data_IF_478818191433
#
_entry.id   IF_478818191433
#
_cell.length_a   1.000
_cell.length_b   1.000
_cell.length_c   1.000
_cell.angle_alpha   90.00
_cell.angle_beta   90.00
_cell.angle_gamma   90.00
#
_symmetry.space_group_name_H-M   'P 1'
#
loop_
_entity.id
_entity.type
_entity.pdbx_description
1 polymer ?
#
# COMPACT_ATOMS: atom_id res chain seq x y z
N UNK A 1 -46.09 -11.37 3.23
CA UNK A 1 -46.04 -10.02 2.73
C UNK A 1 -44.01 -10.69 2.30
N UNK A 2 -43.41 -10.65 0.89
CA UNK A 2 -42.06 -10.95 0.51
C UNK A 2 -41.45 -9.65 0.78
N UNK A 3 -40.46 -9.57 1.77
CA UNK A 3 -39.48 -8.34 1.38
C UNK A 3 -38.66 -8.15 0.23
N UNK A 4 -38.91 -7.21 -0.46
CA UNK A 4 -37.99 -6.41 -1.58
C UNK A 4 -36.79 -6.88 -1.29
N UNK A 5 -36.21 -7.89 -1.87
CA UNK A 5 -34.64 -8.45 -1.88
C UNK A 5 -34.24 -6.84 -3.03
N UNK A 6 -33.74 -6.33 -2.36
CA UNK A 6 -32.89 -4.76 -2.78
C UNK A 6 -31.96 -5.23 -3.90
N UNK A 7 -32.17 -4.84 -4.90
CA UNK A 7 -31.04 -5.33 -6.14
C UNK A 7 -29.60 -4.69 -5.88
N UNK A 8 -28.74 -5.21 -5.37
CA UNK A 8 -27.57 -5.17 -5.28
C UNK A 8 -26.91 -4.50 -6.48
N UNK A 9 -26.47 -3.28 -6.38
CA UNK A 9 -25.70 -2.82 -7.53
C UNK A 9 -24.71 -3.02 -7.84
N UNK A 10 -24.44 -3.41 -9.37
CA UNK A 10 -22.86 -4.31 -9.78
C UNK A 10 -21.99 -2.80 -9.56
N UNK A 11 -20.98 -2.97 -9.11
CA UNK A 11 -19.92 -1.89 -8.65
C UNK A 11 -18.60 -2.11 -9.85
N UNK A 12 -18.12 -1.12 -10.58
CA UNK A 12 -16.82 -1.40 -11.18
C UNK A 12 -16.20 -0.23 -11.30
N UNK A 13 -14.68 -0.52 -11.20
CA UNK A 13 -13.82 0.48 -11.29
C UNK A 13 -12.81 0.11 -11.98
N UNK A 14 -12.05 1.32 -12.61
CA UNK A 14 -11.11 0.64 -13.71
C UNK A 14 -9.72 1.93 -13.68
N UNK A 15 -8.31 1.73 -12.83
CA UNK A 15 -7.29 2.75 -12.79
C UNK A 15 -6.42 2.60 -13.65
N UNK A 16 -6.04 3.39 -14.23
CA UNK A 16 -5.01 3.52 -15.38
C UNK A 16 -3.62 3.98 -14.47
N UNK A 17 -2.55 2.92 -14.73
CA UNK A 17 -1.59 3.41 -14.37
C UNK A 17 -0.57 3.46 -16.03
N UNK A 18 0.59 3.91 -15.51
CA UNK A 18 1.83 4.13 -17.23
C UNK A 18 1.74 3.02 -18.13
N UNK A 19 1.44 1.95 -17.57
CA UNK A 19 1.62 0.15 -18.45
C UNK A 19 0.61 -0.25 -18.27
N UNK A 20 0.19 -0.15 -16.46
CA UNK A 20 -1.02 -1.12 -16.12
C UNK A 20 -2.36 -0.37 -15.99
N UNK A 21 -3.10 -1.67 -16.20
CA UNK A 21 -4.54 -1.49 -16.11
C UNK A 21 -5.24 -2.26 -14.94
N UNK A 22 -5.77 -2.06 -13.52
CA UNK A 22 -5.75 -2.59 -12.12
C UNK A 22 -7.39 -2.48 -12.72
N UNK A 23 -8.60 -3.19 -12.80
CA UNK A 23 -9.65 -3.62 -12.78
C UNK A 23 -10.04 -4.10 -11.74
N UNK A 24 -10.93 -3.15 -10.55
CA UNK A 24 -11.71 -4.25 -9.58
C UNK A 24 -13.39 -3.72 -9.75
N UNK A 25 -13.89 -5.03 -8.65
CA UNK A 25 -15.64 -4.83 -9.50
C UNK A 25 -16.46 -5.39 -7.93
N UNK A 26 -17.93 -5.56 -8.05
CA UNK A 26 -18.54 -6.58 -7.14
C UNK A 26 -18.69 -7.95 -7.52
N UNK A 27 -18.04 -8.21 -8.67
CA UNK A 27 -17.96 -9.58 -8.79
C UNK A 27 -16.95 -10.07 -10.21
N UNK A 28 -16.53 -11.23 -9.81
CA UNK A 28 -15.16 -12.24 -11.12
C UNK A 28 -16.25 -11.66 -12.55
N UNK A 29 -17.60 -11.75 -12.47
CA UNK A 29 -18.17 -11.93 -13.43
C UNK A 29 -18.13 -10.09 -14.27
N UNK A 30 -18.04 -8.98 -13.38
CA UNK A 30 -18.33 -7.78 -13.96
C UNK A 30 -16.21 -7.11 -14.41
N UNK A 31 -15.49 -7.94 -13.48
CA UNK A 31 -14.16 -8.07 -13.68
C UNK A 31 -13.90 -8.32 -15.29
N UNK A 32 -14.46 -9.66 -15.45
CA UNK A 32 -14.31 -10.11 -16.63
C UNK A 32 -14.42 -9.63 -17.63
N UNK A 33 -15.89 -9.23 -17.53
CA UNK A 33 -16.98 -8.28 -18.74
C UNK A 33 -15.92 -6.98 -19.08
N UNK A 34 -15.34 -6.55 -17.92
CA UNK A 34 -14.43 -4.81 -17.94
C UNK A 34 -13.23 -5.13 -18.74
N UNK A 35 -12.44 -6.54 -18.30
CA UNK A 35 -11.08 -7.01 -18.98
C UNK A 35 -11.31 -6.92 -20.28
N UNK A 36 -12.43 -7.57 -20.67
CA UNK A 36 -12.80 -8.60 -22.04
C UNK A 36 -13.39 -6.75 -22.65
N UNK A 37 -14.42 -5.80 -22.30
CA UNK A 37 -14.26 -4.38 -23.07
C UNK A 37 -13.32 -3.69 -23.52
N UNK A 38 -12.21 -3.88 -22.03
CA UNK A 38 -11.01 -2.79 -22.27
C UNK A 38 -10.03 -3.98 -23.54
N UNK A 39 -9.76 -5.05 -23.92
CA UNK A 39 -9.15 -5.79 -24.56
C UNK A 39 -9.49 -5.58 -26.15
N UNK A 40 -10.97 -5.29 -26.45
CA UNK A 40 -11.33 -4.71 -27.73
C UNK A 40 -10.97 -3.92 -28.50
N UNK A 41 -10.71 -2.85 -27.40
CA UNK A 41 -10.77 -1.42 -27.53
C UNK A 41 -9.02 -1.45 -27.53
N UNK A 42 -8.10 -1.71 -27.13
CA UNK A 42 -6.71 -1.58 -26.85
C UNK A 42 -5.69 -3.22 -27.27
N UNK A 43 -5.09 -2.94 -27.66
CA UNK A 43 -3.93 -4.03 -27.43
C UNK A 43 -3.58 -3.78 -26.29
N UNK A 44 -4.36 -5.10 -25.09
CA UNK A 44 -3.45 -5.30 -23.95
C UNK A 44 -3.27 -6.45 -23.29
N UNK A 45 -2.67 -7.27 -22.52
CA UNK A 45 -2.40 -8.71 -21.86
C UNK A 45 -3.39 -8.21 -20.96
N UNK A 46 -4.12 -9.82 -20.76
CA UNK A 46 -4.30 -9.76 -18.99
C UNK A 46 -3.48 -10.50 -18.32
N UNK A 47 -2.81 -10.30 -17.55
CA UNK A 47 -1.99 -10.57 -16.54
C UNK A 47 -2.57 -11.13 -15.23
N UNK A 48 -3.88 -11.30 -14.82
CA UNK A 48 -4.87 -12.52 -14.26
C UNK A 48 -5.01 -10.93 -13.50
N UNK A 49 -4.83 -12.30 -12.14
CA UNK A 49 -5.07 -11.54 -10.73
C UNK A 49 -3.80 -10.48 -10.33
N UNK A 50 -4.12 -9.27 -9.57
CA UNK A 50 -3.10 -8.42 -9.40
C UNK A 50 -2.33 -8.86 -8.28
N UNK A 51 -0.79 -8.95 -8.40
CA UNK A 51 0.04 -9.79 -7.04
C UNK A 51 0.85 -8.58 -6.21
N UNK A 52 0.66 -7.49 -7.20
CA UNK A 52 1.15 -5.89 -7.13
C UNK A 52 0.99 -4.76 -7.84
N UNK A 53 0.96 -3.96 -6.63
CA UNK A 53 0.78 -2.50 -7.98
C UNK A 53 1.08 -1.32 -7.40
N UNK A 54 2.09 -0.33 -8.04
CA UNK A 54 2.95 0.29 -7.33
C UNK A 54 3.90 0.00 -6.50
N UNK A 55 4.10 -1.12 -5.96
CA UNK A 55 5.56 -1.95 -5.66
C UNK A 55 4.42 -2.24 -4.25
N UNK A 56 3.25 -2.15 -3.93
CA UNK A 56 2.18 -2.87 -2.92
C UNK A 56 2.25 -4.77 -3.22
N UNK A 57 2.12 -5.43 -2.43
CA UNK A 57 1.51 -6.57 -2.82
C UNK A 57 0.21 -6.68 -2.43
N UNK A 58 -0.55 -7.27 -2.98
CA UNK A 58 -2.19 -7.32 -3.29
C UNK A 58 -2.46 -9.07 -2.43
N UNK A 59 -2.91 -9.08 -1.56
CA UNK A 59 -3.16 -10.59 -1.07
C UNK A 59 -4.63 -10.77 -1.32
N UNK A 60 -4.77 -11.69 -2.16
CA UNK A 60 -6.55 -12.23 -2.36
C UNK A 60 -6.37 -13.32 -1.52
N UNK A 61 -7.58 -13.09 -0.86
CA UNK A 61 -8.31 -14.22 0.66
C UNK A 61 -9.20 -14.92 0.45
N UNK A 62 -9.23 -15.97 0.79
CA UNK A 62 -9.99 -16.87 0.20
C UNK A 62 -11.55 -16.41 0.06
N UNK A 63 -11.97 -15.25 1.38
CA UNK A 63 -13.23 -14.59 1.56
C UNK A 63 -13.77 -13.97 -0.01
N UNK A 64 -12.87 -13.74 -0.48
CA UNK A 64 -12.75 -12.62 -1.76
C UNK A 64 -12.05 -11.28 -1.31
N UNK A 65 -11.58 -11.02 -0.45
CA UNK A 65 -11.35 -9.70 0.10
C UNK A 65 -10.22 -9.53 -0.58
N UNK A 66 -9.45 -8.59 -0.77
CA UNK A 66 -7.92 -8.36 -1.26
C UNK A 66 -7.11 -6.90 0.19
N UNK A 67 -6.09 -7.66 0.71
CA UNK A 67 -5.82 -7.05 1.37
C UNK A 67 -4.13 -6.49 0.98
N UNK A 68 -4.38 -5.00 1.02
CA UNK A 68 -2.70 -4.67 0.82
C UNK A 68 -1.48 -4.56 1.94
N UNK A 69 -0.47 -5.26 1.24
CA UNK A 69 0.57 -5.69 1.79
C UNK A 69 1.64 -5.02 1.33
N UNK A 70 2.95 -4.55 2.63
CA UNK A 70 4.08 -4.43 2.38
C UNK A 70 5.09 -5.11 3.16
N UNK A 71 5.12 -5.96 3.56
CA UNK A 71 6.11 -7.10 4.84
C UNK A 71 7.33 -6.69 3.73
N UNK A 72 7.51 -7.86 2.58
CA UNK A 72 8.58 -7.47 1.67
C UNK A 72 9.26 -5.90 1.59
N UNK A 73 8.65 -4.90 1.43
CA UNK A 73 9.29 -3.72 1.37
C UNK A 73 10.00 -3.39 2.85
N UNK A 74 8.99 -3.34 3.70
CA UNK A 74 9.45 -3.45 5.48
C UNK A 74 10.68 -4.23 5.75
N UNK A 75 10.99 -5.44 4.89
CA UNK A 75 12.04 -6.05 5.10
C UNK A 75 13.47 -5.99 4.83
N UNK A 76 12.91 -5.47 3.41
CA UNK A 76 14.22 -4.26 2.35
C UNK A 76 14.59 -3.27 2.88
N UNK A 77 13.51 -2.41 3.35
CA UNK A 77 13.77 -1.21 4.23
C UNK A 77 14.91 -1.31 5.64
N UNK A 78 14.73 -1.81 6.06
CA UNK A 78 15.41 -2.49 6.99
C UNK A 78 16.43 -3.07 6.62
N UNK A 79 16.72 -3.67 5.84
CA UNK A 79 18.27 -4.54 5.26
C UNK A 79 19.31 -3.22 5.03
N UNK A 80 18.26 -2.40 4.10
CA UNK A 80 19.12 -1.23 3.28
C UNK A 80 19.77 -0.29 4.32
N UNK A 81 18.70 -0.37 5.44
CA UNK A 81 19.70 0.68 6.23
C UNK A 81 20.08 -0.02 7.76
N UNK A 82 20.49 -1.32 7.65
CA UNK A 82 21.33 -2.07 8.58
C UNK A 82 19.99 -2.14 9.75
N UNK A 83 18.68 -2.28 9.68
CA UNK A 83 17.82 -2.57 11.14
C UNK A 83 17.13 -3.79 11.09
N UNK A 84 18.08 -5.30 10.54
CA UNK A 84 17.30 -6.48 10.83
C UNK A 84 17.29 -6.91 12.06
N UNK A 85 17.73 -6.62 12.67
CA UNK A 85 17.83 -6.89 14.27
C UNK A 85 16.96 -6.15 15.11
N UNK A 86 16.59 -4.89 14.77
CA UNK A 86 15.69 -4.02 15.18
C UNK A 86 14.45 -4.25 16.20
N UNK A 87 14.06 -4.32 17.15
CA UNK A 87 12.68 -4.70 18.03
C UNK A 87 11.95 -3.62 17.60
N UNK A 88 10.90 -4.65 17.72
CA UNK A 88 9.77 -3.96 17.15
C UNK A 88 9.35 -2.79 18.65
N UNK A 89 8.70 -1.75 18.22
CA UNK A 89 8.19 -0.65 19.31
C UNK A 89 6.96 -0.27 19.30
N UNK A 90 6.22 -0.50 20.35
CA UNK A 90 4.97 0.17 20.77
C UNK A 90 4.21 1.38 19.79
N UNK A 91 5.14 2.80 20.34
CA UNK A 91 4.82 3.58 19.63
C UNK A 91 6.07 4.22 19.24
N UNK A 92 5.89 4.46 17.74
CA UNK A 92 6.60 5.64 16.73
C UNK A 92 7.63 6.01 17.39
N UNK A 93 7.43 7.11 18.67
CA UNK A 93 8.01 8.20 18.86
C UNK A 93 7.63 7.80 20.73
N UNK A 94 9.25 8.66 21.06
CA UNK A 94 8.89 8.89 22.58
C UNK A 94 7.97 10.03 23.21
N UNK A 95 7.17 9.31 23.83
CA UNK A 95 6.58 10.88 24.51
C UNK A 95 7.32 11.25 25.25
N UNK A 96 8.30 11.16 25.80
CA UNK A 96 9.24 11.76 27.11
C UNK A 96 10.06 12.84 26.60
N UNK A 97 10.80 12.47 25.22
CA UNK A 97 11.66 13.47 24.64
C UNK A 97 11.19 15.23 24.55
N UNK A 98 12.30 15.66 25.80
CA UNK A 98 12.05 16.88 26.11
C UNK A 98 13.03 17.30 25.00
N UNK A 99 12.68 18.03 24.15
CA UNK A 99 13.66 18.61 22.99
C UNK A 99 14.48 19.85 23.61
N UNK A 100 15.99 19.14 24.10
CA UNK A 100 16.92 20.26 24.86
C UNK A 100 17.48 21.35 23.61
N UNK A 101 17.81 21.87 23.50
CA UNK A 101 18.59 22.71 22.94
C UNK A 101 19.97 22.02 22.84
N UNK A 102 19.95 21.35 21.80
CA UNK A 102 21.24 20.34 21.50
C UNK A 102 22.81 21.61 21.16
N UNK A 103 23.79 21.89 21.50
CA UNK A 103 25.06 22.92 21.25
C UNK A 103 25.13 22.51 19.50
N UNK A 104 25.31 23.33 18.93
CA UNK A 104 25.11 23.12 17.12
C UNK A 104 26.94 22.30 16.51
N UNK A 105 27.66 21.52 17.55
CA UNK A 105 28.67 20.78 16.69
C UNK A 105 28.23 19.18 17.06
N UNK A 106 27.66 18.74 17.28
CA UNK A 106 27.25 16.70 17.36
C UNK A 106 26.66 16.86 15.84
N UNK A 107 27.60 16.30 15.09
CA UNK A 107 27.50 15.29 13.70
C UNK A 107 26.05 15.93 13.11
N UNK A 108 26.06 15.70 11.78
CA UNK A 108 25.59 14.93 10.70
C UNK A 108 24.08 13.81 11.17
N UNK A 109 23.08 14.41 11.98
CA UNK A 109 22.39 13.55 12.45
C UNK A 109 20.71 13.74 11.82
N UNK A 110 21.07 14.33 10.17
CA UNK A 110 19.88 14.46 9.85
C UNK A 110 19.49 13.40 9.08
N UNK A 111 18.30 12.86 9.22
CA UNK A 111 17.92 11.44 8.57
C UNK A 111 17.67 11.49 7.35
N UNK A 112 18.48 10.61 6.60
CA UNK A 112 19.22 10.09 5.37
C UNK A 112 17.88 10.38 4.36
N UNK A 113 17.66 11.04 3.39
CA UNK A 113 16.79 11.73 2.42
C UNK A 113 15.94 10.47 2.07
N UNK A 114 17.07 9.21 1.49
CA UNK A 114 16.41 8.12 1.45
C UNK A 114 15.84 7.16 2.36
N UNK A 115 15.91 7.40 4.34
CA UNK A 115 15.08 6.92 4.89
C UNK A 115 13.96 7.30 5.22
N UNK A 116 13.87 8.52 5.02
CA UNK A 116 12.30 9.65 5.09
C UNK A 116 11.69 9.18 3.75
N UNK A 117 12.35 9.11 2.59
CA UNK A 117 11.20 8.55 1.36
C UNK A 117 10.78 7.40 1.43
N UNK A 118 11.43 6.39 2.43
CA UNK A 118 10.99 4.73 2.22
C UNK A 118 9.89 4.95 3.62
N UNK A 119 10.45 5.46 4.31
CA UNK A 119 8.89 5.49 5.76
C UNK A 119 8.09 6.74 5.21
N UNK A 120 8.04 6.66 4.04
CA UNK A 120 6.85 8.33 3.78
C UNK A 120 5.89 6.96 2.82
N UNK A 121 6.91 6.43 1.73
CA UNK A 121 6.33 5.05 1.18
C UNK A 121 5.20 3.88 2.19
N UNK A 122 5.85 3.91 3.23
CA UNK A 122 5.17 3.33 4.20
C UNK A 122 3.88 3.79 4.58
N UNK A 123 4.30 4.96 5.37
CA UNK A 123 2.84 5.40 5.96
C UNK A 123 1.73 6.45 4.53
N UNK A 124 2.30 6.39 3.85
CA UNK A 124 0.93 6.64 2.38
C UNK A 124 0.44 5.44 1.80
N UNK A 125 0.95 4.31 2.07
CA UNK A 125 0.44 2.97 1.50
C UNK A 125 -0.04 2.34 2.70
N UNK A 126 0.11 1.84 3.22
CA UNK A 126 -0.30 0.69 4.54
C UNK A 126 0.11 1.01 6.04
N UNK A 127 1.16 1.72 6.15
CA UNK A 127 1.35 2.01 7.48
C UNK A 127 0.97 3.78 8.29
N UNK A 128 -0.58 4.25 8.20
CA UNK A 128 -0.80 5.02 9.07
C UNK A 128 -0.31 5.32 10.56
N UNK A 129 0.08 4.24 11.13
CA UNK A 129 0.42 4.51 12.14
C UNK A 129 1.67 5.57 12.51
N UNK A 130 2.61 5.54 11.42
CA UNK A 130 3.63 6.04 11.38
C UNK A 130 3.45 7.59 11.17
N UNK A 131 2.34 8.23 10.66
CA UNK A 131 2.39 8.98 9.91
C UNK A 131 2.67 10.21 10.32
N UNK A 132 2.43 9.74 11.99
CA UNK A 132 2.04 11.39 12.99
C UNK A 132 4.11 11.51 12.83
N UNK A 133 4.93 10.70 13.06
CA UNK A 133 6.26 10.86 12.97
C UNK A 133 6.99 11.58 12.01
N UNK A 134 6.55 10.89 10.99
CA UNK A 134 6.91 10.98 9.50
C UNK A 134 6.85 12.02 8.77
N UNK A 135 5.41 12.54 8.89
CA UNK A 135 4.55 13.66 8.01
C UNK A 135 4.58 15.25 8.80
#
# INVERSE_FOLDING_TARGET
MPLSQGRKRKVRAVFGLVDDVLAAGSSTEVIVRTKSDLKRRFDMTDSGKCAFVLGIEMVNNIDGSVTMCQRRYVDDVLKRFGMNDCKAVISPTDISSRLTPSDAATKNNAPSRGAVGALMHLMTATRLDIAFVVG
#
